data_IF_228621760447
#
_entry.id   IF_228621760447
#
_cell.length_a   1.000
_cell.length_b   1.000
_cell.length_c   1.000
_cell.angle_alpha   90.00
_cell.angle_beta   90.00
_cell.angle_gamma   90.00
#
_symmetry.space_group_name_H-M   'P 1'
#
loop_
_entity.id
_entity.type
_entity.pdbx_description
1 polymer ?
#
# COMPACT_ATOMS: atom_id res chain seq x y z
N UNK A 1 -28.46 35.59 0.18
CA UNK A 1 -27.37 35.05 -1.14
C UNK A 1 -25.63 34.90 -0.70
N UNK A 2 -25.53 34.17 0.02
CA UNK A 2 -23.85 33.71 0.27
C UNK A 2 -23.66 32.44 -0.77
N UNK A 3 -23.78 33.06 -1.93
CA UNK A 3 -22.89 32.14 -2.71
C UNK A 3 -21.10 32.01 -2.51
N UNK A 4 -20.91 31.17 -1.86
CA UNK A 4 -19.34 30.48 -1.46
C UNK A 4 -18.53 29.67 -2.89
N UNK A 5 -18.55 30.39 -3.69
CA UNK A 5 -17.82 29.92 -4.60
C UNK A 5 -16.83 29.46 -4.29
N UNK A 6 -16.93 27.95 -3.94
CA UNK A 6 -15.53 27.09 -3.98
C UNK A 6 -14.60 27.39 -4.77
N UNK A 7 -13.73 28.35 -4.25
CA UNK A 7 -12.36 28.36 -5.48
C UNK A 7 -11.27 27.05 -5.46
N UNK A 8 -11.62 26.54 -6.94
CA UNK A 8 -10.98 25.19 -7.84
C UNK A 8 -9.64 25.05 -7.06
N UNK A 9 -8.98 24.75 -6.42
CA UNK A 9 -7.69 25.05 -6.13
C UNK A 9 -6.57 24.57 -7.39
N UNK A 10 -6.28 25.47 -8.62
CA UNK A 10 -6.07 24.60 -9.70
C UNK A 10 -4.68 23.91 -9.10
N UNK A 11 -4.50 22.21 -10.21
CA UNK A 11 -3.23 21.28 -9.70
C UNK A 11 -2.10 22.04 -9.74
N UNK A 12 -1.46 21.76 -8.60
CA UNK A 12 0.04 21.43 -9.01
C UNK A 12 1.12 21.21 -9.73
N UNK A 13 2.04 21.58 -9.96
CA UNK A 13 2.89 21.00 -10.95
C UNK A 13 3.15 19.01 -10.52
N UNK A 14 2.96 18.93 -9.68
CA UNK A 14 2.66 17.74 -8.88
C UNK A 14 2.71 16.26 -10.04
N UNK A 15 1.06 16.87 -11.24
CA UNK A 15 0.83 15.85 -12.02
C UNK A 15 1.64 15.49 -13.30
N UNK A 16 2.45 17.16 -13.65
CA UNK A 16 3.41 16.57 -14.73
C UNK A 16 4.40 15.71 -14.33
N UNK A 17 4.71 15.76 -12.83
CA UNK A 17 6.22 14.76 -12.28
C UNK A 17 5.79 13.57 -12.32
N UNK A 18 4.53 13.24 -12.30
CA UNK A 18 4.04 11.61 -12.13
C UNK A 18 3.73 11.40 -13.30
N UNK A 19 3.75 12.05 -14.40
CA UNK A 19 2.63 11.50 -15.93
C UNK A 19 1.37 11.62 -15.62
N UNK A 20 0.67 11.42 -14.48
CA UNK A 20 -0.69 11.70 -14.78
C UNK A 20 -1.23 12.61 -15.16
N UNK A 21 -1.76 12.55 -16.70
CA UNK A 21 -2.66 13.44 -17.40
C UNK A 21 -4.36 13.50 -17.15
N UNK A 22 -4.75 14.26 -17.21
CA UNK A 22 -6.70 14.08 -16.81
C UNK A 22 -7.20 12.77 -17.82
N UNK A 23 -6.22 12.50 -19.18
CA UNK A 23 -6.43 11.90 -19.86
C UNK A 23 -6.71 10.60 -19.18
N UNK A 24 -5.59 10.65 -18.76
CA UNK A 24 -5.01 8.79 -18.22
C UNK A 24 -6.02 8.73 -17.01
N UNK A 25 -5.99 9.67 -15.95
CA UNK A 25 -7.13 9.65 -14.84
C UNK A 25 -8.41 9.04 -15.59
N UNK A 26 -9.02 10.15 -16.57
CA UNK A 26 -10.46 9.37 -16.61
C UNK A 26 -10.62 7.88 -17.47
N UNK A 27 -9.29 7.62 -18.25
CA UNK A 27 -9.16 6.81 -18.63
C UNK A 27 -9.39 5.24 -17.47
N UNK A 28 -8.30 5.32 -16.72
CA UNK A 28 -8.50 4.35 -15.68
C UNK A 28 -9.33 4.41 -14.77
N UNK A 29 -10.04 5.72 -14.83
CA UNK A 29 -11.48 5.57 -13.43
C UNK A 29 -12.36 4.72 -14.16
N UNK A 30 -12.67 5.52 -15.25
CA UNK A 30 -13.54 4.31 -16.55
C UNK A 30 -13.72 2.83 -15.78
N UNK A 31 -11.99 2.78 -17.01
CA UNK A 31 -11.91 1.14 -16.68
C UNK A 31 -12.11 0.48 -14.98
N UNK A 32 -11.64 1.24 -13.69
CA UNK A 32 -12.12 0.91 -12.87
C UNK A 32 -13.27 0.77 -12.13
N UNK A 33 -13.95 1.42 -13.29
CA UNK A 33 -16.03 0.94 -12.50
C UNK A 33 -16.80 0.22 -13.48
N UNK A 34 -15.79 0.56 -14.86
CA UNK A 34 -17.05 -0.34 -16.02
C UNK A 34 -16.32 -1.95 -16.25
N UNK A 35 -15.19 -2.53 -15.23
CA UNK A 35 -14.66 -3.46 -15.62
C UNK A 35 -13.45 -3.79 -14.32
N UNK A 36 -14.10 -3.45 -12.69
CA UNK A 36 -13.55 -3.93 -11.79
C UNK A 36 -12.74 -5.10 -11.96
N UNK A 37 -13.00 -5.77 -12.13
CA UNK A 37 -12.75 -7.38 -11.98
C UNK A 37 -11.43 -7.45 -12.69
N UNK A 38 -11.14 -7.03 -13.99
CA UNK A 38 -10.17 -6.29 -15.09
C UNK A 38 -8.99 -5.40 -14.64
N UNK A 39 -9.37 -4.41 -13.97
CA UNK A 39 -9.08 -3.53 -13.53
C UNK A 39 -7.66 -3.79 -12.22
N UNK A 40 -8.66 -4.53 -11.18
CA UNK A 40 -7.50 -4.76 -10.01
C UNK A 40 -7.04 -6.32 -10.27
N UNK A 41 -7.28 -6.98 -11.45
CA UNK A 41 -6.35 -8.15 -11.42
C UNK A 41 -5.19 -7.33 -12.53
N UNK A 42 -5.39 -6.50 -13.67
CA UNK A 42 -4.17 -5.66 -13.91
C UNK A 42 -3.36 -5.25 -12.73
N UNK A 43 -3.95 -4.41 -11.70
CA UNK A 43 -2.97 -3.70 -10.79
C UNK A 43 -2.69 -4.44 -9.94
N UNK A 44 -2.81 -5.66 -9.49
CA UNK A 44 -2.30 -6.78 -8.56
C UNK A 44 -1.32 -7.56 -9.31
N UNK A 45 -1.32 -7.72 -10.51
CA UNK A 45 -0.03 -8.37 -11.27
C UNK A 45 0.82 -7.61 -11.34
N UNK A 46 0.78 -6.19 -11.55
CA UNK A 46 1.23 -5.54 -12.12
C UNK A 46 3.05 -5.07 -11.31
N UNK A 47 4.37 -5.97 -12.36
CA UNK A 47 5.20 -5.81 -11.70
C UNK A 47 5.67 -7.18 -10.35
N UNK A 48 4.93 -8.44 -11.20
CA UNK A 48 4.75 -10.02 -10.12
C UNK A 48 5.94 -10.17 -9.54
N UNK A 49 5.56 -10.55 -8.71
CA UNK A 49 6.92 -11.04 -7.47
C UNK A 49 6.25 -12.26 -6.96
N UNK A 50 6.61 -13.30 -6.92
CA UNK A 50 6.19 -14.63 -6.19
C UNK A 50 7.33 -14.72 -5.72
N UNK A 51 7.21 -14.40 -4.13
CA UNK A 51 8.24 -14.83 -2.93
C UNK A 51 8.01 -16.03 -2.69
N UNK A 52 8.62 -16.60 -3.22
CA UNK A 52 8.59 -18.42 -2.91
C UNK A 52 8.44 -18.95 -1.44
N UNK A 53 7.77 -19.74 -1.44
CA UNK A 53 7.04 -20.08 0.13
C UNK A 53 8.53 -20.66 0.76
N UNK A 54 9.57 -20.83 0.29
CA UNK A 54 10.83 -20.99 1.07
C UNK A 54 11.30 -20.07 2.29
N UNK A 55 10.66 -18.77 1.84
CA UNK A 55 10.79 -17.33 2.71
C UNK A 55 10.36 -17.58 4.23
N UNK A 56 9.26 -18.45 4.07
CA UNK A 56 8.17 -18.42 5.31
C UNK A 56 8.32 -17.89 6.55
N UNK A 57 9.33 -17.98 7.28
CA UNK A 57 9.64 -18.27 8.38
C UNK A 57 10.81 -17.43 9.52
N UNK A 58 11.77 -17.24 8.61
CA UNK A 58 12.84 -16.76 9.21
C UNK A 58 14.26 -15.94 8.35
N UNK A 59 13.79 -15.45 7.44
CA UNK A 59 14.56 -14.35 6.48
C UNK A 59 13.78 -13.32 5.66
N UNK A 60 14.41 -12.29 6.04
CA UNK A 60 13.26 -11.39 5.31
C UNK A 60 13.54 -11.72 3.68
N UNK A 61 12.25 -11.07 3.25
CA UNK A 61 11.72 -11.84 2.59
C UNK A 61 12.31 -10.60 1.03
N UNK A 62 12.78 -9.83 1.08
CA UNK A 62 13.91 -8.91 0.55
C UNK A 62 14.76 -9.38 -0.49
N UNK A 63 14.00 -9.69 -1.63
CA UNK A 63 14.78 -10.42 -2.73
C UNK A 63 15.88 -8.99 -3.07
N UNK A 64 17.13 -8.76 -3.44
CA UNK A 64 17.91 -8.14 -3.80
C UNK A 64 17.31 -7.65 -4.97
N UNK A 65 16.73 -8.70 -5.83
CA UNK A 65 16.06 -8.01 -7.17
C UNK A 65 15.02 -6.85 -6.97
N UNK A 66 14.41 -7.00 -5.86
CA UNK A 66 13.13 -5.30 -5.66
C UNK A 66 14.22 -4.54 -5.12
N UNK A 67 14.48 -4.47 -4.32
CA UNK A 67 15.60 -3.24 -4.02
C UNK A 67 15.82 -2.57 -4.71
N UNK A 68 17.27 -3.32 -6.34
CA UNK A 68 17.64 -2.59 -6.99
C UNK A 68 16.27 -2.15 -8.49
N UNK A 69 15.80 -2.81 -8.36
CA UNK A 69 14.28 -2.19 -9.28
C UNK A 69 14.23 -0.86 -8.57
N UNK A 70 13.75 -0.86 -7.29
CA UNK A 70 13.02 0.14 -7.00
C UNK A 70 14.42 1.34 -7.18
N UNK A 71 15.60 1.03 -6.91
CA UNK A 71 16.69 2.14 -6.96
C UNK A 71 16.30 2.39 -8.08
N UNK A 72 16.67 1.42 -9.46
CA UNK A 72 16.55 1.94 -10.83
C UNK A 72 15.40 2.81 -11.17
N UNK A 73 14.27 3.27 -10.32
CA UNK A 73 13.67 4.50 -10.34
C UNK A 73 11.94 3.27 -10.96
N UNK A 74 12.24 1.79 -11.14
CA UNK A 74 10.86 1.26 -11.00
C UNK A 74 10.16 1.08 -10.10
N UNK A 75 9.05 0.99 -10.24
CA UNK A 75 7.01 1.07 -9.43
C UNK A 75 7.51 -0.43 -9.04
N UNK A 76 7.30 -1.10 -8.25
CA UNK A 76 7.59 -2.43 -7.95
C UNK A 76 5.94 -3.08 -7.48
N UNK A 77 5.33 -3.86 -8.15
CA UNK A 77 4.11 -4.02 -7.78
C UNK A 77 3.58 -4.85 -6.60
N UNK A 78 2.82 -5.29 -6.15
CA UNK A 78 2.72 -6.39 -4.96
C UNK A 78 2.97 -7.62 -4.74
N UNK A 79 4.11 -7.39 -3.39
CA UNK A 79 4.76 -8.78 -3.16
C UNK A 79 4.03 -9.64 -2.63
N UNK A 80 3.04 -10.71 -3.68
CA UNK A 80 2.65 -11.68 -3.01
C UNK A 80 3.40 -13.33 -2.17
N UNK A 81 3.40 -13.28 -1.33
CA UNK A 81 3.64 -14.85 -1.01
C UNK A 81 3.05 -15.75 -1.57
N UNK A 82 1.65 -15.73 -1.63
CA UNK A 82 0.73 -16.76 -3.13
C UNK A 82 -0.47 -16.20 -3.33
N UNK A 83 0.27 -15.90 -4.39
CA UNK A 83 -0.71 -15.34 -5.57
C UNK A 83 -2.21 -15.76 -5.43
N UNK A 84 -3.22 -14.76 -5.30
CA UNK A 84 -4.66 -15.34 -5.56
C UNK A 84 -5.31 -16.34 -6.30
N UNK A 85 -6.30 -16.87 -6.38
CA UNK A 85 -6.64 -17.86 -7.60
C UNK A 85 -8.17 -16.76 -8.38
N UNK A 86 -8.32 -16.23 -7.07
CA UNK A 86 -10.07 -15.52 -8.11
C UNK A 86 -9.04 -13.77 -7.69
N UNK A 87 -9.60 -13.02 -8.78
CA UNK A 87 -9.67 -11.21 -8.27
C UNK A 87 -10.96 -11.07 -7.53
N UNK A 88 -12.09 -11.81 -7.47
CA UNK A 88 -13.19 -11.35 -7.03
C UNK A 88 -14.25 -12.94 -7.33
N UNK A 89 -14.80 -13.00 -5.83
CA UNK A 89 -15.36 -14.26 -5.43
C UNK A 89 -16.77 -13.31 -4.83
N UNK A 90 -18.06 -13.95 -5.15
CA UNK A 90 -19.29 -12.95 -4.59
C UNK A 90 -19.59 -14.07 -3.16
N UNK A 91 -18.95 -15.37 -3.42
CA UNK A 91 -19.27 -16.05 -1.91
C UNK A 91 -18.61 -15.86 -0.71
N UNK A 92 -18.81 -15.79 0.84
CA UNK A 92 -18.82 -15.27 1.34
C UNK A 92 -17.43 -16.39 2.04
N UNK A 93 -16.44 -15.99 2.21
CA UNK A 93 -15.38 -16.95 2.64
C UNK A 93 -15.78 -17.27 4.17
N UNK A 94 -16.52 -16.76 5.00
CA UNK A 94 -16.90 -17.55 6.20
C UNK A 94 -17.99 -17.93 6.76
N UNK A 95 -19.20 -17.68 5.68
CA UNK A 95 -20.30 -18.59 6.18
C UNK A 95 -20.98 -17.02 6.05
N UNK A 96 -22.09 -17.40 6.07
CA UNK A 96 -23.19 -16.67 5.78
C UNK A 96 -24.16 -16.07 5.07
N UNK A 97 -25.39 -15.36 5.16
CA UNK A 97 -26.05 -14.99 4.18
C UNK A 97 -26.32 -13.73 3.30
N UNK A 98 -25.88 -12.67 4.43
CA UNK A 98 -26.66 -11.14 4.38
C UNK A 98 -25.49 -10.47 4.71
N UNK A 99 -25.87 -9.59 3.84
CA UNK A 99 -25.07 -7.82 3.63
C UNK A 99 -23.26 -8.74 3.66
N UNK A 100 -22.43 -9.43 2.76
CA UNK A 100 -21.41 -9.81 2.59
C UNK A 100 -21.11 -9.42 1.14
N UNK A 101 -20.74 -8.21 0.96
CA UNK A 101 -19.95 -7.52 -0.19
C UNK A 101 -18.94 -8.52 -1.72
N UNK A 102 -18.55 -9.74 -0.75
CA UNK A 102 -17.90 -10.59 -1.74
C UNK A 102 -16.51 -11.09 -1.37
N UNK A 103 -15.36 -11.30 -1.46
CA UNK A 103 -13.97 -11.65 -1.56
C UNK A 103 -12.83 -11.05 -2.54
N UNK A 104 -12.01 -10.32 -2.09
CA UNK A 104 -11.15 -9.69 -3.29
C UNK A 104 -9.97 -10.51 -2.70
N UNK A 105 -9.19 -11.14 -4.15
CA UNK A 105 -7.86 -11.77 -4.22
C UNK A 105 -7.97 -12.85 -3.28
N UNK A 106 -8.96 -13.76 -3.74
CA UNK A 106 -9.49 -15.01 -3.29
C UNK A 106 -7.75 -15.67 -2.92
N UNK A 107 -7.80 -16.19 -1.82
CA UNK A 107 -6.24 -17.14 -1.09
C UNK A 107 -5.23 -16.41 -1.47
N UNK A 108 -5.07 -15.49 -2.02
CA UNK A 108 -3.66 -14.61 -1.69
C UNK A 108 -3.08 -14.01 -0.76
N UNK A 109 -1.82 -14.26 -0.20
CA UNK A 109 -1.64 -14.08 0.69
C UNK A 109 -0.35 -13.18 0.59
N UNK A 110 -0.02 -11.75 1.45
CA UNK A 110 1.05 -10.82 1.05
C UNK A 110 1.21 -10.36 2.72
N UNK A 111 2.09 -9.60 2.67
CA UNK A 111 2.44 -8.91 3.87
C UNK A 111 2.79 -7.43 3.58
N UNK A 112 1.48 -6.78 4.23
CA UNK A 112 1.09 -5.51 3.70
C UNK A 112 2.36 -4.40 4.24
N UNK A 113 3.00 -5.09 5.54
CA UNK A 113 3.91 -4.23 6.22
C UNK A 113 4.92 -4.02 5.13
N UNK A 114 5.29 -5.31 4.83
CA UNK A 114 6.77 -5.57 3.88
C UNK A 114 6.44 -4.53 2.49
N UNK A 115 5.05 -4.52 1.83
CA UNK A 115 5.00 -4.08 0.59
C UNK A 115 5.09 -1.94 1.05
N UNK A 116 4.38 -1.91 2.35
CA UNK A 116 4.71 0.18 2.69
C UNK A 116 5.91 0.24 3.15
N UNK A 117 6.91 -0.73 3.41
CA UNK A 117 7.90 -0.17 4.34
C UNK A 117 8.88 -0.75 4.21
N UNK A 118 8.81 -2.16 4.41
CA UNK A 118 10.64 -2.47 4.76
C UNK A 118 11.70 -2.60 3.08
N UNK A 119 10.80 -2.59 2.46
CA UNK A 119 11.07 -2.79 0.97
C UNK A 119 11.99 -1.46 0.47
N UNK A 120 10.98 -0.09 0.93
CA UNK A 120 11.00 0.98 0.42
C UNK A 120 12.41 1.41 1.54
N UNK A 121 12.26 1.28 2.69
CA UNK A 121 13.71 1.36 3.38
C UNK A 121 14.80 0.92 3.26
N UNK A 122 14.78 0.12 2.25
CA UNK A 122 15.99 -0.95 1.64
C UNK A 122 16.59 0.41 0.58
N UNK A 123 15.55 0.39 -0.26
CA UNK A 123 15.79 0.85 -1.34
C UNK A 123 15.80 2.66 -1.88
N UNK A 124 15.53 2.99 -0.83
CA UNK A 124 15.16 4.43 -0.84
C UNK A 124 15.30 4.88 0.96
N UNK A 125 16.35 5.10 1.60
CA UNK A 125 16.15 5.23 2.83
C UNK A 125 15.35 6.96 3.25
N UNK A 126 16.67 7.43 3.10
CA UNK A 126 16.17 8.87 3.21
C UNK A 126 14.65 9.63 2.50
N UNK A 127 13.77 8.72 1.78
CA UNK A 127 13.01 9.16 0.91
C UNK A 127 11.81 9.34 2.25
N UNK A 128 11.54 10.50 1.60
CA UNK A 128 9.94 11.37 2.78
C UNK A 128 8.64 9.78 2.56
N UNK A 129 8.29 9.12 3.58
CA UNK A 129 7.45 8.41 3.48
C UNK A 129 6.03 9.05 4.12
N UNK A 130 6.12 9.67 5.06
CA UNK A 130 5.08 10.56 6.23
C UNK A 130 5.45 11.94 6.07
N UNK A 131 4.53 12.52 6.07
CA UNK A 131 4.25 14.48 6.08
C UNK A 131 3.63 14.50 7.41
N UNK A 132 3.90 14.65 8.37
CA UNK A 132 2.84 14.83 9.68
C UNK A 132 2.56 16.21 10.27
N UNK A 133 1.58 16.55 9.68
CA UNK A 133 0.59 17.72 9.97
C UNK A 133 -0.12 17.77 11.36
N UNK A 134 -0.10 18.82 12.04
CA UNK A 134 -0.31 19.21 13.38
C UNK A 134 -0.92 20.42 13.51
N UNK A 135 -2.20 20.83 14.21
CA UNK A 135 -2.62 21.80 14.49
C UNK A 135 -1.98 22.60 15.66
N UNK A 136 -0.78 22.63 16.49
CA UNK A 136 0.27 22.47 17.53
C UNK A 136 0.75 23.95 16.75
N UNK A 137 0.31 25.17 17.46
CA UNK A 137 1.40 26.24 16.88
C UNK A 137 2.89 26.01 17.05
N UNK A 138 3.48 25.20 18.00
CA UNK A 138 4.60 24.41 17.95
C UNK A 138 5.27 24.01 16.72
N UNK A 139 4.46 23.57 15.72
CA UNK A 139 5.65 23.01 14.65
C UNK A 139 4.50 23.81 13.22
N UNK A 140 4.78 24.88 12.74
CA UNK A 140 4.77 25.46 11.65
C UNK A 140 4.51 24.79 10.86
N UNK A 141 6.02 23.85 10.58
CA UNK A 141 6.00 23.08 9.48
C UNK A 141 5.59 21.37 9.73
N UNK A 142 5.69 21.18 8.48
CA UNK A 142 5.36 19.87 8.24
C UNK A 142 6.54 18.96 8.86
N UNK A 143 6.04 18.04 9.74
CA UNK A 143 7.50 16.88 9.90
C UNK A 143 7.63 15.66 9.41
N UNK A 144 8.77 16.04 8.22
CA UNK A 144 8.91 14.92 7.71
C UNK A 144 9.49 13.34 8.33
N UNK A 145 8.85 12.32 8.01
CA UNK A 145 9.10 11.16 8.35
C UNK A 145 9.47 10.55 7.65
N UNK A 146 11.15 9.87 7.75
CA UNK A 146 11.85 9.32 6.47
C UNK A 146 11.29 7.78 6.64
N UNK A 147 11.80 6.93 5.63
CA UNK A 147 11.18 5.57 5.53
C UNK A 147 11.72 4.60 6.66
N UNK A 148 13.45 5.21 6.77
CA UNK A 148 14.32 4.55 7.76
C UNK A 148 13.69 4.89 9.24
N UNK A 149 13.28 5.81 9.34
CA UNK A 149 12.39 5.99 10.53
C UNK A 149 10.86 5.67 10.78
N UNK A 150 10.71 5.39 9.65
CA UNK A 150 9.41 4.45 9.83
C UNK A 150 9.41 3.54 9.97
N UNK A 151 10.12 2.50 9.18
CA UNK A 151 10.90 1.29 9.48
C UNK A 151 10.99 0.66 10.73
N UNK A 152 11.80 1.99 11.29
CA UNK A 152 12.50 1.71 12.99
C UNK A 152 11.50 1.52 13.76
N UNK A 153 10.46 2.65 13.28
CA UNK A 153 9.42 2.91 14.46
C UNK A 153 8.21 1.72 14.87
N UNK A 154 8.11 0.71 12.94
CA UNK A 154 7.52 -0.40 12.76
C UNK A 154 8.03 -1.35 13.87
N UNK A 155 9.25 -1.73 13.62
CA UNK A 155 10.13 -2.64 14.41
C UNK A 155 10.13 -2.58 16.13
N UNK A 156 10.17 -1.28 16.54
CA UNK A 156 10.16 -1.05 17.71
C UNK A 156 8.48 -1.19 18.55
N UNK A 157 7.47 -0.99 17.89
CA UNK A 157 6.35 -1.14 18.04
C UNK A 157 5.90 -2.86 17.69
N UNK A 158 6.48 -3.05 16.86
CA UNK A 158 6.23 -4.84 16.54
C UNK A 158 6.48 -5.80 17.79
N UNK A 159 7.91 -4.88 18.05
CA UNK A 159 8.86 -6.08 19.00
C UNK A 159 7.55 -5.64 20.41
N UNK A 160 7.35 -4.21 21.13
CA UNK A 160 6.86 -4.00 21.72
C UNK A 160 5.13 -5.18 21.64
N UNK A 161 4.33 -5.21 20.94
CA UNK A 161 3.36 -5.48 20.70
C UNK A 161 3.29 -7.17 21.30
N UNK A 162 4.87 -7.95 20.67
CA UNK A 162 5.15 -9.58 20.83
C UNK A 162 5.33 -9.72 21.99
N UNK A 163 6.31 -8.82 23.18
CA UNK A 163 6.31 -8.37 24.34
C UNK A 163 4.61 -8.76 25.13
N UNK A 164 4.36 -8.12 24.84
CA UNK A 164 2.85 -8.05 25.38
C UNK A 164 1.76 -8.99 25.32
N UNK A 165 2.78 -9.97 24.20
CA UNK A 165 2.17 -11.47 24.17
C UNK A 165 1.38 -11.26 22.85
N UNK A 166 0.39 -10.16 22.42
CA UNK A 166 -0.36 -10.33 20.86
C UNK A 166 0.28 -10.27 20.32
N UNK A 167 -1.06 -11.67 19.48
CA UNK A 167 -1.21 -13.04 18.81
C UNK A 167 -2.12 -12.21 17.20
N UNK A 168 -1.75 -13.09 16.14
CA UNK A 168 -2.92 -13.12 15.33
C UNK A 168 -4.22 -13.13 15.87
N UNK A 169 -5.26 -12.30 15.42
CA UNK A 169 -6.72 -12.33 15.77
C UNK A 169 -7.16 -11.79 17.15
N UNK A 170 -6.07 -10.88 17.70
CA UNK A 170 -6.24 -10.24 18.66
C UNK A 170 -6.63 -8.70 18.23
N UNK A 171 -7.11 -8.57 19.18
CA UNK A 171 -7.81 -7.04 18.77
C UNK A 171 -7.25 -5.79 19.35
N UNK A 172 -6.20 -4.48 18.95
CA UNK A 172 -6.10 -3.66 19.27
C UNK A 172 -6.16 -2.06 19.67
N UNK A 173 -7.00 -1.76 20.66
CA UNK A 173 -7.47 -0.65 20.26
C UNK A 173 -6.33 1.20 21.06
#
# INVERSE_FOLDING_TARGET
NDSSETELIAPTDQPKQSGLTKEIFDEKYLHSIEDPISFWTEQALKGDYIISEKFSTEQHPLTYYDIEKIKQGQKPGISWFKRFTETFSPKNPFGGTEDFTGSWFVNGKLNLCFDCTDRWAAATPEKIAIQFVTDDERYKEAIPITYTELYQNVLRFSLLLKKLGIKKGDMIA
#
